data_IF_192453563557
#
_entry.id   IF_192453563557
#
_cell.length_a   1.000
_cell.length_b   1.000
_cell.length_c   1.000
_cell.angle_alpha   90.00
_cell.angle_beta   90.00
_cell.angle_gamma   90.00
#
_symmetry.space_group_name_H-M   'P 1'
#
loop_
_entity.id
_entity.type
_entity.pdbx_description
1 polymer ?
#
# COMPACT_ATOMS: atom_id res chain seq x y z
N UNK A 1 15.84 -24.66 6.01
CA UNK A 1 14.60 -24.73 6.46
C UNK A 1 13.53 -24.08 5.66
N UNK A 2 12.30 -24.64 6.42
CA UNK A 2 11.20 -24.18 5.31
C UNK A 2 10.65 -23.11 6.00
N UNK A 3 9.84 -22.60 4.79
CA UNK A 3 9.80 -21.19 4.96
C UNK A 3 9.03 -20.76 3.92
N UNK A 4 8.62 -19.19 3.95
CA UNK A 4 7.15 -18.87 2.57
C UNK A 4 8.24 -18.65 1.48
N UNK A 5 7.17 -18.62 0.39
CA UNK A 5 7.81 -18.04 -0.87
C UNK A 5 6.69 -17.42 -1.41
N UNK A 6 6.93 -16.63 -2.17
CA UNK A 6 6.19 -15.73 -2.78
C UNK A 6 5.82 -16.10 -4.08
N UNK A 7 4.18 -15.77 -4.87
CA UNK A 7 4.94 -16.24 -6.01
C UNK A 7 4.98 -15.03 -6.64
N UNK A 8 4.81 -14.17 -6.63
CA UNK A 8 5.13 -12.22 -7.27
C UNK A 8 5.82 -11.55 -6.51
N UNK A 9 6.87 -11.36 -7.69
CA UNK A 9 7.84 -10.38 -6.89
C UNK A 9 7.74 -9.03 -6.08
N UNK A 10 6.43 -8.55 -6.53
CA UNK A 10 6.10 -7.24 -6.54
C UNK A 10 4.46 -7.36 -5.04
N UNK A 11 4.53 -8.33 -4.73
CA UNK A 11 3.91 -9.07 -3.66
C UNK A 11 4.54 -9.20 -2.42
N UNK A 12 5.88 -9.55 -2.86
CA UNK A 12 6.32 -9.65 -1.38
C UNK A 12 7.07 -8.72 0.03
N UNK A 13 6.15 -7.17 -0.63
CA UNK A 13 6.32 -6.05 0.48
C UNK A 13 5.61 -6.26 1.62
N UNK A 14 5.66 -7.30 2.47
CA UNK A 14 4.74 -7.85 3.34
C UNK A 14 5.34 -7.65 5.25
N UNK A 15 4.92 -7.11 5.99
CA UNK A 15 5.61 -6.51 7.24
C UNK A 15 6.41 -7.90 7.71
N UNK A 16 7.90 -7.45 7.82
CA UNK A 16 8.89 -8.64 8.14
C UNK A 16 8.55 -9.33 9.39
N UNK A 17 7.80 -9.47 10.27
CA UNK A 17 7.30 -9.69 11.24
C UNK A 17 6.43 -10.78 11.41
N UNK A 18 5.22 -10.52 10.25
CA UNK A 18 4.50 -11.64 9.48
C UNK A 18 4.71 -12.78 8.41
N UNK A 19 6.03 -12.37 8.26
CA UNK A 19 6.67 -12.83 7.20
C UNK A 19 7.69 -13.83 8.36
N UNK A 20 8.22 -13.48 9.34
CA UNK A 20 9.14 -14.30 10.22
C UNK A 20 8.19 -15.05 11.23
N UNK A 21 6.45 -15.00 11.34
CA UNK A 21 6.25 -15.85 12.30
C UNK A 21 5.54 -17.02 11.44
N UNK A 22 5.14 -16.59 9.88
CA UNK A 22 4.42 -17.61 9.11
C UNK A 22 5.94 -18.60 8.84
N UNK A 23 7.11 -18.48 8.86
CA UNK A 23 8.18 -19.03 8.45
C UNK A 23 8.21 -20.10 10.17
N UNK A 24 8.55 -19.31 11.06
CA UNK A 24 8.28 -20.19 12.16
C UNK A 24 7.30 -21.85 12.44
N UNK A 25 5.93 -21.13 11.72
CA UNK A 25 4.69 -22.12 11.72
C UNK A 25 5.69 -22.89 10.58
N UNK A 26 6.20 -22.80 9.15
CA UNK A 26 6.45 -23.31 8.23
C UNK A 26 7.59 -24.61 8.98
N UNK A 27 8.65 -23.84 9.66
CA UNK A 27 9.45 -24.75 10.25
C UNK A 27 9.50 -25.87 11.42
N UNK A 28 8.06 -25.46 11.92
CA UNK A 28 7.56 -26.31 12.98
C UNK A 28 6.51 -27.20 12.08
N UNK A 29 5.92 -27.18 11.35
CA UNK A 29 5.32 -27.80 10.30
C UNK A 29 5.86 -28.89 9.31
N UNK A 30 7.47 -28.20 9.16
CA UNK A 30 8.06 -29.53 8.10
C UNK A 30 7.84 -28.65 6.84
N UNK A 31 7.29 -27.93 6.69
CA UNK A 31 6.51 -27.79 5.04
C UNK A 31 6.65 -26.10 4.95
N UNK A 32 7.40 -26.00 3.39
CA UNK A 32 6.88 -24.37 2.73
C UNK A 32 6.08 -24.18 2.97
N UNK A 33 5.06 -22.78 2.41
CA UNK A 33 4.07 -22.30 2.40
C UNK A 33 4.36 -21.42 1.08
N UNK A 34 3.08 -21.32 0.01
CA UNK A 34 3.10 -20.19 -1.30
C UNK A 34 2.07 -19.28 -0.99
N UNK A 35 2.77 -18.40 -0.71
CA UNK A 35 2.21 -16.75 -0.56
C UNK A 35 1.81 -16.11 -2.07
N UNK A 36 0.48 -16.43 -1.93
CA UNK A 36 -0.32 -16.41 -3.44
C UNK A 36 -0.88 -15.16 -3.58
N UNK A 37 -1.16 -13.82 -2.57
CA UNK A 37 -0.68 -12.62 -2.48
C UNK A 37 -0.24 -12.19 -0.97
N UNK A 38 0.68 -11.17 -1.50
CA UNK A 38 1.06 -10.06 -0.16
C UNK A 38 0.37 -8.58 -0.44
N UNK A 39 1.48 -7.47 -0.61
CA UNK A 39 1.37 -6.53 -0.75
C UNK A 39 0.63 -6.26 -1.59
N UNK A 40 -0.15 -5.00 -2.02
CA UNK A 40 -1.65 -4.84 -3.13
C UNK A 40 -1.60 -3.81 -3.10
N UNK A 41 -1.06 -2.80 -4.26
CA UNK A 41 -1.45 -1.36 -4.38
C UNK A 41 -2.66 -1.17 -4.87
N UNK A 42 -3.15 0.02 -4.85
CA UNK A 42 -4.52 0.66 -4.69
C UNK A 42 -4.62 0.11 -6.09
N UNK A 43 -4.00 -0.06 -7.40
CA UNK A 43 -4.47 0.25 -8.65
C UNK A 43 -4.93 -1.27 -8.57
N UNK A 44 -3.96 -2.20 -8.34
CA UNK A 44 -3.93 -3.82 -8.20
C UNK A 44 -5.64 -3.53 -7.35
N UNK A 45 -6.34 -3.10 -5.99
CA UNK A 45 -7.03 -3.66 -4.79
C UNK A 45 -8.62 -3.22 -5.81
N UNK A 46 -8.44 -2.27 -7.28
CA UNK A 46 -9.18 -1.65 -7.67
C UNK A 46 -9.99 -2.86 -9.05
N UNK A 47 -8.82 -3.19 -9.19
CA UNK A 47 -8.71 -4.26 -10.76
C UNK A 47 -9.28 -5.49 -9.93
N UNK A 48 -8.73 -6.24 -9.20
CA UNK A 48 -9.39 -7.53 -8.11
C UNK A 48 -10.75 -6.95 -7.71
N UNK A 49 -11.19 -5.83 -7.27
CA UNK A 49 -12.63 -5.57 -6.71
C UNK A 49 -13.71 -5.52 -8.43
N UNK A 50 -13.31 -4.75 -9.36
CA UNK A 50 -13.71 -5.21 -10.49
C UNK A 50 -13.87 -6.50 -11.28
N UNK A 51 -12.21 -7.27 -11.25
CA UNK A 51 -12.66 -8.74 -11.62
C UNK A 51 -14.13 -9.21 -10.67
N UNK A 52 -13.96 -9.25 -9.49
CA UNK A 52 -14.87 -10.18 -8.80
C UNK A 52 -16.18 -9.52 -9.08
N UNK A 53 -16.89 -8.23 -9.34
CA UNK A 53 -17.86 -7.79 -9.55
C UNK A 53 -18.40 -8.68 -11.06
N UNK A 54 -17.50 -8.39 -11.80
CA UNK A 54 -17.45 -9.23 -12.98
C UNK A 54 -17.84 -10.32 -13.04
N UNK A 55 -17.02 -11.07 -12.16
CA UNK A 55 -16.98 -13.23 -12.23
C UNK A 55 -18.17 -12.96 -10.95
N UNK A 56 -19.42 -12.35 -10.56
CA UNK A 56 -20.32 -13.17 -9.49
C UNK A 56 -21.44 -12.37 -9.81
N UNK A 57 -22.45 -12.90 -10.73
CA UNK A 57 -23.36 -12.34 -11.14
C UNK A 57 -24.44 -11.77 -10.26
N UNK A 58 -25.05 -11.01 -9.96
CA UNK A 58 -25.70 -10.48 -8.73
C UNK A 58 -25.29 -9.85 -7.56
N UNK A 59 -23.85 -9.77 -7.40
CA UNK A 59 -22.87 -8.86 -6.49
C UNK A 59 -22.88 -7.02 -6.65
N UNK A 60 -22.85 -6.74 -5.88
CA UNK A 60 -23.24 -4.96 -5.87
C UNK A 60 -21.83 -5.01 -5.28
N UNK A 61 -21.42 -3.49 -5.92
CA UNK A 61 -20.68 -2.59 -5.27
C UNK A 61 -20.82 -1.27 -4.69
N UNK A 62 -20.12 -1.38 -3.87
CA UNK A 62 -20.52 0.26 -2.84
C UNK A 62 -19.83 1.70 -3.67
N UNK A 63 -20.33 2.53 -2.96
CA UNK A 63 -19.65 3.84 -3.38
C UNK A 63 -18.13 3.94 -2.92
N UNK A 64 -17.67 3.33 -1.91
CA UNK A 64 -16.28 3.46 -1.45
C UNK A 64 -15.39 1.89 -1.63
N UNK A 65 -16.10 1.31 -3.11
CA UNK A 65 -15.34 0.50 -3.92
C UNK A 65 -15.07 -1.08 -3.07
N UNK A 66 -16.25 -1.10 -2.13
CA UNK A 66 -16.33 -2.62 -2.16
C UNK A 66 -17.51 -3.94 -2.28
N UNK A 67 -17.09 -4.79 -2.80
CA UNK A 67 -18.22 -5.46 -3.63
C UNK A 67 -18.47 -6.78 -2.64
N UNK A 68 -19.81 -7.03 -2.45
CA UNK A 68 -20.91 -8.02 -1.62
C UNK A 68 -21.74 -8.69 -2.62
N UNK A 69 -21.62 -9.73 -2.09
CA UNK A 69 -22.43 -10.90 -2.65
C UNK A 69 -23.79 -10.44 -2.46
N UNK A 70 -24.69 -11.62 -2.70
CA UNK A 70 -26.47 -11.20 -2.51
C UNK A 70 -26.67 -11.36 -1.09
N UNK A 71 -25.88 -12.19 -0.54
CA UNK A 71 -26.08 -12.34 1.11
C UNK A 71 -25.36 -11.59 1.80
N UNK A 72 -24.54 -10.45 1.09
CA UNK A 72 -24.14 -9.19 2.28
C UNK A 72 -22.52 -9.94 2.81
N UNK A 73 -22.24 -10.73 2.24
CA UNK A 73 -20.91 -11.54 2.06
C UNK A 73 -19.83 -10.39 1.34
N UNK A 74 -18.40 -9.61 2.15
CA UNK A 74 -17.67 -8.75 1.43
C UNK A 74 -16.97 -9.89 1.12
N UNK A 75 -16.54 -9.41 -0.82
CA UNK A 75 -15.99 -10.42 -1.50
C UNK A 75 -14.67 -9.52 -1.56
N UNK A 76 -15.08 -8.49 -1.76
CA UNK A 76 -13.96 -7.06 -1.99
C UNK A 76 -14.20 -6.20 -1.01
N UNK A 77 -12.43 -6.09 -0.27
CA UNK A 77 -12.37 -4.94 0.35
C UNK A 77 -12.71 -3.48 -0.01
N UNK A 78 -13.41 -2.60 0.61
CA UNK A 78 -13.05 -0.91 -0.06
C UNK A 78 -12.17 -0.60 -0.14
N UNK A 79 -11.96 0.26 -1.44
CA UNK A 79 -10.45 0.68 -1.74
C UNK A 79 -9.49 1.94 -0.97
N UNK A 80 -8.48 0.98 -0.62
CA UNK A 80 -7.29 1.85 0.36
C UNK A 80 -7.60 0.77 1.98
N UNK A 81 -8.66 0.06 1.91
CA UNK A 81 -9.13 -0.69 3.17
C UNK A 81 -8.69 -1.81 3.31
N UNK A 82 -8.29 -2.32 2.23
CA UNK A 82 -7.60 -4.38 2.25
C UNK A 82 -6.50 -4.28 3.53
N UNK A 83 -6.26 -5.08 4.19
CA UNK A 83 -5.05 -5.40 4.99
C UNK A 83 -3.77 -5.40 4.17
N UNK A 84 -4.06 -5.89 3.11
CA UNK A 84 -2.88 -6.28 1.90
C UNK A 84 -2.47 -4.84 1.25
N UNK A 85 -3.46 -3.53 1.19
CA UNK A 85 -2.55 -2.18 1.41
C UNK A 85 -2.07 -2.25 2.10
N UNK A 86 -1.72 -2.43 3.18
CA UNK A 86 -1.22 -1.76 4.29
C UNK A 86 0.04 -2.89 4.63
N UNK A 87 0.56 -3.78 3.74
CA UNK A 87 1.50 -4.91 3.87
C UNK A 87 1.33 -5.87 5.13
N UNK A 88 0.30 -5.92 6.05
CA UNK A 88 -0.37 -6.62 7.20
C UNK A 88 -0.68 -7.78 6.84
N UNK A 89 -1.19 -8.24 5.50
CA UNK A 89 -1.77 -9.54 5.46
C UNK A 89 -0.93 -10.41 4.20
N UNK A 90 -1.93 -11.47 4.13
CA UNK A 90 -0.50 -12.69 3.26
C UNK A 90 -1.86 -13.25 2.92
N UNK A 91 -2.50 -13.88 1.56
CA UNK A 91 -2.86 -15.11 1.73
C UNK A 91 -1.77 -16.32 1.09
N UNK A 92 -2.40 -17.12 1.67
CA UNK A 92 -1.40 -18.67 1.79
C UNK A 92 -2.14 -19.75 0.90
N UNK A 93 -1.42 -20.23 -0.89
CA UNK A 93 -2.40 -21.13 -1.24
C UNK A 93 -2.95 -22.85 -1.00
N UNK A 94 -1.43 -23.16 -0.32
CA UNK A 94 -1.80 -24.32 0.20
C UNK A 94 -2.79 -25.21 0.95
N UNK A 95 -3.50 -26.47 0.85
CA UNK A 95 -4.56 -26.92 1.67
C UNK A 95 -3.89 -26.83 3.23
N UNK A 96 -2.68 -27.55 3.57
CA UNK A 96 -2.50 -27.88 4.90
C UNK A 96 -2.23 -26.23 5.65
N UNK A 97 -2.23 -25.26 5.23
CA UNK A 97 -2.56 -23.82 5.79
C UNK A 97 -3.86 -23.55 5.90
N UNK A 98 -4.44 -23.49 4.88
CA UNK A 98 -5.94 -23.53 5.36
C UNK A 98 -6.75 -24.34 5.86
N UNK A 99 -6.60 -25.56 6.04
CA UNK A 99 -6.91 -26.63 7.44
C UNK A 99 -6.36 -25.97 8.67
N UNK A 100 -5.29 -25.48 8.99
CA UNK A 100 -5.15 -24.71 10.37
C UNK A 100 -6.54 -24.05 10.86
N UNK A 101 -6.96 -24.15 11.90
CA UNK A 101 -8.01 -23.32 12.88
C UNK A 101 -7.08 -22.27 13.31
N UNK A 102 -7.65 -21.34 14.08
CA UNK A 102 -7.41 -20.21 14.98
C UNK A 102 -6.36 -20.35 16.04
N UNK A 103 -7.10 -21.79 16.70
CA UNK A 103 -6.50 -22.10 17.97
C UNK A 103 -4.73 -22.48 17.27
N UNK A 104 -4.77 -23.06 16.45
CA UNK A 104 -3.04 -23.69 16.35
C UNK A 104 -2.37 -22.21 15.87
N UNK A 105 -2.81 -21.44 14.99
CA UNK A 105 -2.12 -20.07 14.28
C UNK A 105 -1.87 -19.29 15.55
N UNK A 106 -2.65 -19.15 16.71
CA UNK A 106 -2.33 -18.34 17.60
C UNK A 106 -1.13 -18.43 18.40
N UNK A 107 -0.85 -20.21 18.69
CA UNK A 107 0.78 -20.57 19.03
C UNK A 107 2.12 -19.44 18.32
N UNK A 108 1.15 -19.07 17.17
CA UNK A 108 2.53 -18.60 16.35
C UNK A 108 1.98 -17.14 16.04
N UNK A 109 1.41 -16.18 17.04
CA UNK A 109 1.05 -15.15 17.03
C UNK A 109 0.14 -14.44 15.54
N UNK A 110 -0.62 -15.41 15.26
CA UNK A 110 -1.03 -15.82 13.77
C UNK A 110 -2.47 -16.08 13.71
N UNK A 111 -3.68 -15.25 12.69
CA UNK A 111 -4.71 -15.26 13.18
C UNK A 111 -5.37 -15.23 11.75
N UNK A 112 -6.58 -16.08 11.30
CA UNK A 112 -7.38 -15.65 10.11
C UNK A 112 -8.75 -15.17 10.61
N UNK A 113 -8.46 -14.01 10.58
CA UNK A 113 -9.56 -12.77 10.64
C UNK A 113 -11.29 -13.11 10.39
N UNK A 114 -11.21 -13.95 9.24
CA UNK A 114 -12.37 -14.28 8.52
C UNK A 114 -12.47 -15.46 8.16
N UNK A 115 -13.84 -15.98 8.77
CA UNK A 115 -13.74 -17.85 8.84
C UNK A 115 -14.17 -18.40 7.35
N UNK A 116 -14.38 -17.50 6.09
CA UNK A 116 -14.82 -17.44 4.73
C UNK A 116 -13.65 -17.25 3.81
N UNK A 117 -12.67 -17.32 4.87
CA UNK A 117 -11.19 -16.85 3.77
C UNK A 117 -10.22 -17.45 4.62
N UNK A 118 -10.03 -19.09 4.56
CA UNK A 118 -9.24 -19.75 5.09
C UNK A 118 -7.48 -19.33 4.71
N UNK A 119 -7.42 -18.62 3.66
CA UNK A 119 -6.48 -18.67 2.75
C UNK A 119 -5.57 -17.14 3.76
N UNK A 120 -6.35 -16.40 4.02
CA UNK A 120 -6.05 -15.33 4.65
C UNK A 120 -5.20 -14.88 5.72
N UNK A 121 -3.91 -14.58 5.96
CA UNK A 121 -3.27 -14.20 7.49
C UNK A 121 -2.91 -13.14 7.49
N UNK A 122 -2.95 -12.55 9.28
CA UNK A 122 -2.15 -11.90 9.66
C UNK A 122 -1.87 -11.85 11.21
N UNK A 123 -1.31 -11.01 11.34
CA UNK A 123 -0.91 -10.92 13.19
C UNK A 123 -1.75 -10.91 13.85
N UNK A 124 -1.57 -11.99 14.69
CA UNK A 124 -3.08 -11.60 15.72
C UNK A 124 -3.01 -9.96 16.78
N UNK A 125 -1.84 -9.67 16.91
CA UNK A 125 -1.82 -8.15 17.75
C UNK A 125 -2.39 -7.10 16.77
N UNK A 126 -2.31 -7.64 14.77
CA UNK A 126 -2.90 -6.64 13.89
C UNK A 126 -4.02 -6.49 13.43
N UNK A 127 -4.82 -7.70 14.28
CA UNK A 127 -6.31 -7.78 14.45
C UNK A 127 -7.60 -6.63 15.56
N UNK A 128 -7.95 -5.63 14.47
CA UNK A 128 -9.00 -4.34 14.86
C UNK A 128 -7.81 -3.11 15.25
N UNK A 129 -6.44 -3.36 14.93
CA UNK A 129 -5.93 -2.51 14.86
C UNK A 129 -6.13 -0.88 14.35
N UNK A 130 -6.09 0.39 14.80
CA UNK A 130 -6.55 1.60 13.82
C UNK A 130 -6.01 1.94 12.54
N UNK A 131 -6.86 2.64 11.93
CA UNK A 131 -5.84 3.32 10.36
C UNK A 131 -4.86 3.94 10.44
N UNK A 132 -4.49 4.76 11.32
CA UNK A 132 -3.17 5.18 11.62
C UNK A 132 -1.96 4.15 11.74
N UNK A 133 -2.13 3.39 12.67
CA UNK A 133 -1.53 2.23 13.23
C UNK A 133 -1.16 1.52 11.61
N UNK A 134 -2.01 1.15 10.58
CA UNK A 134 -2.32 0.54 9.54
C UNK A 134 -0.82 0.93 8.21
N UNK A 135 -1.30 2.70 8.29
CA UNK A 135 -0.83 3.61 7.60
C UNK A 135 0.87 3.72 7.82
N UNK A 136 1.16 3.77 9.10
CA UNK A 136 2.06 3.86 10.07
C UNK A 136 3.16 2.60 9.31
N UNK A 137 2.71 1.42 9.85
CA UNK A 137 3.11 0.02 9.08
C UNK A 137 3.66 0.06 7.68
N UNK A 138 2.67 0.19 7.00
CA UNK A 138 2.86 -0.08 5.32
C UNK A 138 4.12 1.10 5.10
N UNK A 139 3.93 2.15 5.72
CA UNK A 139 5.24 3.26 4.84
C UNK A 139 6.37 2.81 5.84
N UNK A 140 6.39 2.26 7.11
CA UNK A 140 7.98 1.61 7.41
C UNK A 140 8.30 0.42 6.34
N UNK A 141 6.91 -0.87 5.47
CA UNK A 141 7.06 -1.57 4.51
C UNK A 141 7.98 -0.85 3.49
N UNK A 142 7.59 0.14 2.90
CA UNK A 142 7.43 0.36 1.52
C UNK A 142 8.55 1.69 1.68
N UNK A 143 8.83 1.99 2.41
CA UNK A 143 9.68 3.77 2.79
C UNK A 143 10.54 2.94 1.57
N UNK A 144 11.36 2.36 1.36
CA UNK A 144 12.15 1.91 -0.07
C UNK A 144 11.88 1.76 -1.36
N UNK A 145 10.40 1.13 -1.59
CA UNK A 145 9.97 1.13 -2.52
C UNK A 145 9.02 1.58 -3.54
N UNK A 146 8.69 2.47 -2.53
CA UNK A 146 7.97 3.90 -2.93
C UNK A 146 8.75 5.14 -3.43
N UNK A 147 9.48 5.02 -2.48
CA UNK A 147 10.51 5.95 -2.87
C UNK A 147 11.55 5.65 -4.37
N UNK A 148 11.98 4.66 -3.91
CA UNK A 148 12.43 4.54 -6.00
C UNK A 148 11.85 4.64 -6.36
N UNK A 149 10.55 4.15 -6.93
CA UNK A 149 9.81 4.66 -7.89
C UNK A 149 9.21 6.15 -8.16
N UNK A 150 9.05 6.85 -7.09
CA UNK A 150 8.82 8.28 -7.22
C UNK A 150 10.60 9.01 -7.24
N UNK A 151 11.34 8.45 -7.01
CA UNK A 151 13.04 9.04 -7.20
C UNK A 151 13.23 8.90 -8.87
N UNK A 152 13.01 7.86 -9.53
CA UNK A 152 12.89 7.79 -11.50
C UNK A 152 12.19 8.55 -11.69
N UNK A 153 10.92 9.25 -11.43
CA UNK A 153 9.92 9.83 -11.86
C UNK A 153 10.15 11.67 -11.25
N UNK A 154 10.43 11.77 -10.41
CA UNK A 154 11.26 12.86 -10.13
C UNK A 154 12.66 13.06 -10.92
N UNK A 155 13.46 12.31 -11.03
CA UNK A 155 14.80 12.51 -11.61
C UNK A 155 14.31 12.82 -12.57
N UNK A 156 13.49 12.09 -13.98
CA UNK A 156 12.73 11.96 -15.37
C UNK A 156 12.42 13.28 -15.45
N UNK A 157 11.52 14.10 -14.48
CA UNK A 157 11.34 15.61 -14.64
C UNK A 157 11.85 16.41 -14.37
N UNK A 158 13.09 16.87 -12.99
CA UNK A 158 14.17 17.61 -12.65
C UNK A 158 15.22 17.27 -13.70
N UNK A 159 15.03 16.44 -15.02
CA UNK A 159 15.82 16.12 -15.98
C UNK A 159 17.53 15.58 -15.38
N UNK A 160 17.61 14.85 -14.10
CA UNK A 160 18.58 14.35 -13.75
C UNK A 160 18.55 12.99 -14.31
N UNK A 161 19.80 11.76 -14.18
CA UNK A 161 19.49 10.52 -14.45
C UNK A 161 18.55 9.89 -13.97
N UNK A 162 16.90 9.54 -14.49
CA UNK A 162 16.48 8.57 -13.82
C UNK A 162 16.87 7.18 -13.51
N UNK A 163 18.23 7.18 -12.23
CA UNK A 163 18.25 6.00 -12.04
C UNK A 163 17.68 5.14 -11.28
N UNK A 164 16.59 5.68 -10.29
CA UNK A 164 15.97 5.12 -9.20
C UNK A 164 16.65 5.61 -7.63
N UNK A 165 18.09 6.13 -7.72
CA UNK A 165 18.61 6.23 -6.36
C UNK A 165 18.68 7.82 -6.02
N UNK A 166 18.40 7.67 -4.89
CA UNK A 166 17.95 8.92 -4.22
C UNK A 166 19.53 9.40 -3.08
N UNK A 167 20.15 9.41 -4.84
CA UNK A 167 21.53 9.84 -4.14
C UNK A 167 22.04 11.65 -3.89
N UNK A 168 23.35 11.82 -3.81
CA UNK A 168 23.01 13.71 -2.96
C UNK A 168 22.50 14.46 -4.52
N UNK A 169 23.04 13.97 -5.66
CA UNK A 169 22.10 14.84 -6.47
C UNK A 169 20.31 15.34 -6.72
N UNK A 170 19.68 13.70 -6.48
CA UNK A 170 18.67 13.67 -5.94
C UNK A 170 18.43 14.57 -5.14
N UNK A 171 18.84 14.72 -3.89
CA UNK A 171 18.19 15.36 -2.59
C UNK A 171 19.03 16.22 -2.51
N UNK A 172 19.54 17.01 -3.46
CA UNK A 172 19.90 18.08 -3.72
C UNK A 172 18.85 18.98 -4.29
N UNK A 173 18.29 18.39 -5.45
CA UNK A 173 17.25 18.88 -6.44
C UNK A 173 16.15 18.60 -5.63
N UNK A 174 15.80 18.03 -5.32
CA UNK A 174 14.72 17.93 -3.91
C UNK A 174 14.84 19.22 -2.76
N UNK A 175 16.11 19.67 -2.13
CA UNK A 175 15.85 20.85 -1.72
C UNK A 175 15.62 21.97 -2.44
N UNK A 176 16.19 21.92 -3.78
CA UNK A 176 16.26 23.24 -4.66
C UNK A 176 14.53 23.50 -5.04
N UNK A 177 13.64 22.40 -5.04
CA UNK A 177 12.75 22.14 -5.35
C UNK A 177 11.65 22.62 -3.96
N UNK A 178 11.99 22.57 -2.89
CA UNK A 178 11.16 22.83 -1.77
C UNK A 178 11.69 24.19 -1.53
N UNK A 179 12.88 24.80 -1.93
CA UNK A 179 13.17 26.24 -1.66
C UNK A 179 12.58 26.65 -2.96
N UNK A 180 12.41 26.65 -4.08
CA UNK A 180 11.31 27.36 -4.99
C UNK A 180 10.12 27.47 -4.55
N UNK A 181 9.57 25.96 -3.90
CA UNK A 181 8.19 25.97 -3.39
C UNK A 181 7.52 26.92 -2.24
N UNK A 182 9.03 27.51 -1.18
CA UNK A 182 8.84 28.15 -0.23
C UNK A 182 9.06 29.56 -0.71
N UNK A 183 9.48 30.12 -1.71
CA UNK A 183 9.54 31.41 -2.46
C UNK A 183 8.51 31.35 -3.22
N UNK A 184 7.86 31.17 -3.52
CA UNK A 184 6.96 31.27 -4.47
C UNK A 184 5.78 31.27 -3.67
N UNK A 185 5.64 30.45 -2.54
CA UNK A 185 4.52 30.47 -1.88
C UNK A 185 4.55 31.45 -0.47
N UNK A 186 5.78 31.65 -0.37
CA UNK A 186 6.15 32.64 0.88
C UNK A 186 5.83 32.22 2.37
N UNK A 187 5.75 30.96 2.73
CA UNK A 187 5.64 30.49 4.02
C UNK A 187 6.36 29.10 4.02
N UNK A 188 6.68 28.12 5.64
CA UNK A 188 6.46 27.16 5.37
C UNK A 188 5.04 26.37 5.24
N UNK A 189 5.21 25.23 5.07
CA UNK A 189 4.50 24.84 4.23
C UNK A 189 3.58 23.68 5.82
N UNK A 190 2.70 24.02 6.63
CA UNK A 190 2.52 23.76 7.86
C UNK A 190 1.06 22.50 7.38
N UNK A 191 0.26 23.14 6.55
CA UNK A 191 -1.14 22.25 6.00
C UNK A 191 -1.10 21.70 4.87
N UNK A 192 -1.69 21.12 4.46
CA UNK A 192 -1.87 20.42 2.91
C UNK A 192 -2.76 21.63 1.91
N UNK A 193 -3.58 22.58 3.45
CA UNK A 193 -4.63 24.04 3.33
C UNK A 193 -3.82 25.07 2.60
N UNK A 194 -2.79 25.30 3.54
CA UNK A 194 -1.67 26.64 3.31
C UNK A 194 -1.19 26.10 2.05
N UNK A 195 -0.73 25.22 1.31
CA UNK A 195 -0.26 24.99 -0.11
C UNK A 195 -1.14 24.59 -1.04
N UNK A 196 -2.58 24.66 -1.05
CA UNK A 196 -3.62 24.98 -2.19
C UNK A 196 -3.79 26.03 -1.95
N UNK A 197 -4.15 26.96 -1.29
CA UNK A 197 -4.47 28.42 -0.91
C UNK A 197 -3.79 29.34 -1.74
N UNK A 198 -1.98 28.65 -1.33
CA UNK A 198 -1.15 29.31 -2.13
C UNK A 198 -0.87 29.20 -3.72
N UNK A 199 -1.07 28.56 -4.16
CA UNK A 199 -1.40 27.83 -5.59
C UNK A 199 -2.20 28.48 -6.07
N UNK A 200 -3.81 29.00 -5.67
CA UNK A 200 -4.65 29.57 -6.36
C UNK A 200 -5.46 28.44 -7.17
N UNK A 201 -5.20 27.23 -6.15
CA UNK A 201 -6.15 26.36 -6.90
C UNK A 201 -7.36 26.25 -6.14
N UNK A 202 -8.31 25.71 -6.60
CA UNK A 202 -9.63 25.03 -5.80
C UNK A 202 -9.77 24.32 -4.63
N UNK A 203 -9.16 24.62 -3.69
CA UNK A 203 -9.31 24.16 -2.03
C UNK A 203 -10.15 23.16 -1.84
N UNK A 204 -11.16 23.12 -2.39
CA UNK A 204 -12.49 21.97 -2.06
C UNK A 204 -12.23 21.11 -2.93
N UNK A 205 -11.71 20.66 -4.02
CA UNK A 205 -10.89 20.05 -5.23
C UNK A 205 -10.08 19.30 -4.95
N UNK A 206 -9.03 19.57 -4.16
CA UNK A 206 -7.36 19.29 -3.60
C UNK A 206 -7.19 18.40 -2.45
N UNK A 207 -7.62 19.37 -1.66
CA UNK A 207 -8.38 18.52 -0.07
C UNK A 207 -8.48 17.82 0.07
N UNK A 208 -9.80 17.13 -0.36
CA UNK A 208 -9.99 15.59 -0.25
C UNK A 208 -8.98 14.79 -0.69
N UNK A 209 -8.35 14.92 -1.75
CA UNK A 209 -7.23 14.54 -2.89
C UNK A 209 -6.04 14.42 -2.31
N UNK A 210 -5.62 14.99 -1.31
CA UNK A 210 -4.36 15.29 -0.78
C UNK A 210 -3.66 14.38 0.61
N UNK A 211 -4.91 13.52 0.63
CA UNK A 211 -4.83 12.63 1.35
C UNK A 211 -4.45 11.32 1.27
N UNK A 212 -4.68 11.30 -0.39
CA UNK A 212 -3.65 10.21 -1.27
C UNK A 212 -2.51 10.50 -1.74
N UNK A 213 -1.34 9.82 -1.79
CA UNK A 213 -0.43 9.97 -1.76
C UNK A 213 -0.14 10.42 -3.40
N UNK A 214 -0.77 9.78 -4.25
CA UNK A 214 -0.86 10.19 -5.82
C UNK A 214 -1.00 11.55 -5.91
N UNK A 215 -2.09 12.54 -5.14
CA UNK A 215 -1.84 13.68 -5.58
C UNK A 215 -1.25 15.08 -5.13
N UNK A 216 -0.62 14.36 -3.81
CA UNK A 216 0.97 15.04 -3.21
C UNK A 216 1.87 14.80 -4.20
N UNK A 217 1.92 13.87 -5.03
CA UNK A 217 3.00 12.97 -5.97
C UNK A 217 2.62 14.58 -7.36
N UNK A 218 1.31 14.64 -7.45
CA UNK A 218 1.07 14.78 -8.78
C UNK A 218 1.32 16.63 -8.65
N UNK A 219 1.17 16.78 -7.33
CA UNK A 219 1.14 18.42 -6.97
C UNK A 219 2.79 19.08 -7.34
N UNK A 220 3.61 18.21 -6.73
CA UNK A 220 5.18 18.06 -6.54
C UNK A 220 5.79 17.85 -7.64
N UNK A 221 4.84 17.01 -8.63
CA UNK A 221 5.63 16.92 -10.05
C UNK A 221 4.94 17.97 -11.11
N UNK A 222 3.82 18.98 -10.98
CA UNK A 222 3.14 20.15 -11.29
C UNK A 222 4.31 21.45 -10.98
N UNK A 223 4.82 21.56 -9.64
CA UNK A 223 5.29 22.53 -9.70
C UNK A 223 6.69 22.25 -10.21
N UNK A 224 7.43 20.94 -10.50
CA UNK A 224 8.50 20.71 -10.64
C UNK A 224 8.59 21.17 -12.52
N UNK A 225 7.25 21.06 -12.82
CA UNK A 225 7.37 21.30 -14.22
C UNK A 225 7.35 22.68 -14.42
N UNK A 226 6.88 23.37 -13.54
CA UNK A 226 6.80 25.03 -13.82
C UNK A 226 8.30 25.79 -13.32
N UNK A 227 8.67 24.58 -13.11
CA UNK A 227 10.45 25.42 -12.86
C UNK A 227 11.23 24.99 -13.72
N UNK A 228 10.49 24.75 -14.93
CA UNK A 228 11.43 24.56 -16.36
C UNK A 228 11.81 22.85 -16.43
N UNK A 229 11.47 22.37 -15.72
CA UNK A 229 11.42 20.30 -15.64
C UNK A 229 10.78 19.82 -16.91
N UNK A 230 11.16 19.16 -17.95
CA UNK A 230 10.75 18.73 -18.97
C UNK A 230 9.32 17.43 -18.86
N UNK A 231 8.77 17.36 -19.08
CA UNK A 231 7.70 16.50 -19.08
C UNK A 231 8.36 15.16 -19.52
#
# INVERSE_FOLDING_TARGET
MPSVKFKYKDECFVYQKLIDRVNILCAAKGRDCLCTSGYRSLEKQKTIANEVLAGNPGSRQRADGAVYDKKGQCLAAAFGKSNHCFCIAMDIGDSWFKALDNSELKKYGLVKPMSYEPWHVQLLEHNGIRQAQKESIRYSVLKGVDEDMNVKEFQAITGLPADGIAGPMTKEKAREVLQVCQEILGNDFKTAEEVIKATQTKPEDWIPKLTTEKYFRAFVMNIAKKMGGKA
#
